data_IF_044213198462
#
_entry.id   IF_044213198462
#
_cell.length_a   1.000
_cell.length_b   1.000
_cell.length_c   1.000
_cell.angle_alpha   90.00
_cell.angle_beta   90.00
_cell.angle_gamma   90.00
#
_symmetry.space_group_name_H-M   'P 1'
#
loop_
_entity.id
_entity.type
_entity.pdbx_description
1 polymer ?
#
# COMPACT_ATOMS: atom_id res chain seq x y z
N UNK A 1 -4.78 -2.16 -14.59
CA UNK A 1 -4.63 -0.82 -13.86
C UNK A 1 -3.81 0.59 -14.35
N UNK A 2 -2.52 0.26 -15.35
CA UNK A 2 -2.55 1.30 -15.76
C UNK A 2 -2.47 1.11 -17.65
N UNK A 3 -3.99 1.39 -17.66
CA UNK A 3 -4.28 0.78 -19.34
C UNK A 3 -4.35 2.62 -19.96
N UNK A 4 -4.50 3.77 -19.18
CA UNK A 4 -4.79 4.97 -19.75
C UNK A 4 -3.75 5.20 -19.53
N UNK A 5 -2.76 5.64 -18.63
CA UNK A 5 -2.09 6.61 -17.98
C UNK A 5 -0.93 5.72 -17.58
N UNK A 6 0.64 6.26 -18.20
CA UNK A 6 1.63 6.15 -17.49
C UNK A 6 1.69 6.50 -15.48
N UNK A 7 1.93 6.15 -15.07
CA UNK A 7 2.24 7.10 -13.62
C UNK A 7 3.69 7.65 -13.43
N UNK A 8 4.07 8.77 -12.81
CA UNK A 8 4.74 10.05 -13.04
C UNK A 8 5.96 9.30 -12.74
N UNK A 9 6.01 8.47 -11.55
CA UNK A 9 7.44 7.58 -11.18
C UNK A 9 7.10 6.77 -11.11
N UNK A 10 8.25 5.75 -11.04
CA UNK A 10 8.59 4.43 -10.25
C UNK A 10 9.79 4.54 -9.40
N UNK A 11 9.20 4.23 -8.08
CA UNK A 11 10.51 4.09 -7.12
C UNK A 11 10.80 2.36 -6.71
N UNK A 12 11.51 2.22 -6.68
CA UNK A 12 12.04 0.65 -6.57
C UNK A 12 12.49 1.26 -5.13
N UNK A 13 11.99 0.36 -4.01
CA UNK A 13 12.76 0.56 -2.20
C UNK A 13 12.99 -0.89 -2.45
N UNK A 14 14.18 -0.87 -1.56
CA UNK A 14 14.78 -1.79 -0.53
C UNK A 14 15.06 -2.01 0.97
N UNK A 15 14.18 -2.73 1.60
CA UNK A 15 14.53 -2.32 3.00
C UNK A 15 15.95 -3.12 3.73
N UNK A 16 16.32 -2.20 4.33
CA UNK A 16 17.94 -2.88 5.16
C UNK A 16 17.18 -2.88 6.73
N UNK A 17 17.54 -4.36 6.74
CA UNK A 17 16.64 -4.83 8.17
C UNK A 17 18.32 -4.42 8.93
N UNK A 18 19.48 -4.13 8.94
CA UNK A 18 20.43 -3.96 9.67
C UNK A 18 20.59 -2.87 10.13
N UNK A 19 19.91 -2.03 9.92
CA UNK A 19 20.24 -0.49 10.15
C UNK A 19 21.08 0.33 9.48
N UNK A 20 22.03 -0.06 9.25
CA UNK A 20 22.84 0.46 8.46
C UNK A 20 22.86 0.14 6.56
N UNK A 21 22.70 1.34 6.11
CA UNK A 21 22.28 1.40 4.81
C UNK A 21 23.91 1.20 3.87
N UNK A 22 24.56 0.33 3.13
CA UNK A 22 25.68 0.19 3.33
C UNK A 22 25.92 0.39 1.31
N UNK A 23 26.86 0.97 0.90
CA UNK A 23 27.07 0.76 -0.54
C UNK A 23 26.52 -0.02 -1.13
N UNK A 24 26.97 -1.39 -0.43
CA UNK A 24 26.12 -2.79 -1.24
C UNK A 24 25.02 -2.88 -1.07
N UNK A 25 23.98 -2.46 -0.21
CA UNK A 25 22.69 -2.90 -0.58
C UNK A 25 22.02 -1.67 -1.66
N UNK A 26 22.53 -0.59 -1.96
CA UNK A 26 22.19 0.26 -3.35
C UNK A 26 22.82 -0.06 -4.45
N UNK A 27 23.77 -1.19 -4.27
CA UNK A 27 24.53 -1.76 -5.39
C UNK A 27 23.41 -2.99 -5.91
N UNK A 28 23.02 -3.40 -4.88
CA UNK A 28 22.04 -5.05 -5.12
C UNK A 28 20.58 -4.28 -5.79
N UNK A 29 20.25 -3.03 -5.57
CA UNK A 29 19.07 -2.79 -5.75
C UNK A 29 19.48 -1.74 -7.57
N UNK A 30 20.26 -2.00 -7.73
CA UNK A 30 21.22 -0.90 -8.94
C UNK A 30 21.03 -2.00 -9.61
N UNK A 31 21.66 -3.67 -8.93
CA UNK A 31 21.86 -4.51 -10.32
C UNK A 31 20.37 -5.22 -10.52
N UNK A 32 19.29 -4.76 -9.32
CA UNK A 32 17.99 -5.90 -9.56
C UNK A 32 17.31 -5.01 -11.09
N UNK A 33 17.52 -3.88 -11.03
CA UNK A 33 16.64 -2.72 -11.70
C UNK A 33 17.42 -2.95 -13.30
N UNK A 34 18.80 -3.28 -13.41
CA UNK A 34 20.00 -2.92 -14.15
C UNK A 34 18.95 -4.71 -15.32
N UNK A 35 18.95 -5.91 -14.06
CA UNK A 35 18.41 -6.91 -15.17
C UNK A 35 16.96 -6.88 -15.08
N UNK A 36 16.11 -6.17 -14.53
CA UNK A 36 14.51 -6.10 -14.80
C UNK A 36 14.81 -5.27 -16.24
N UNK A 37 15.51 -4.39 -16.33
CA UNK A 37 15.78 -2.99 -17.67
C UNK A 37 15.77 -3.97 -18.96
N UNK A 38 17.52 -4.49 -18.37
CA UNK A 38 17.77 -5.87 -19.39
C UNK A 38 16.86 -6.84 -19.92
N UNK A 39 15.78 -7.64 -18.91
CA UNK A 39 15.26 -8.38 -19.34
C UNK A 39 13.88 -7.63 -20.15
N UNK A 40 13.87 -6.23 -19.69
CA UNK A 40 12.43 -6.17 -20.35
C UNK A 40 12.72 -5.38 -22.11
N UNK A 41 13.85 -5.10 -22.37
CA UNK A 41 14.43 -4.49 -23.60
C UNK A 41 14.72 -6.24 -24.35
N UNK A 42 14.86 -7.20 -23.72
CA UNK A 42 14.97 -8.40 -24.16
C UNK A 42 13.60 -9.00 -24.88
N UNK A 43 12.66 -8.44 -24.13
CA UNK A 43 11.41 -9.32 -24.13
C UNK A 43 10.75 -8.29 -25.16
N UNK A 44 11.28 -6.85 -25.74
CA UNK A 44 10.66 -6.10 -26.24
C UNK A 44 11.41 -6.11 -27.69
N UNK A 45 12.29 -6.72 -27.81
CA UNK A 45 13.21 -7.29 -28.80
C UNK A 45 12.92 -9.20 -29.51
N UNK A 46 11.73 -9.40 -28.85
CA UNK A 46 11.20 -10.59 -28.63
C UNK A 46 12.47 -11.77 -27.99
N UNK A 47 12.66 -11.42 -27.25
CA UNK A 47 13.96 -12.72 -26.59
C UNK A 47 13.90 -12.60 -25.33
N UNK A 48 13.87 -13.78 -24.90
CA UNK A 48 14.35 -13.74 -23.46
C UNK A 48 15.80 -14.51 -23.22
N UNK A 49 16.43 -14.65 -21.88
CA UNK A 49 17.35 -15.36 -21.53
C UNK A 49 16.88 -16.53 -21.16
N UNK A 50 17.46 -17.24 -21.54
CA UNK A 50 17.30 -19.35 -20.93
C UNK A 50 18.19 -19.61 -20.72
N UNK A 51 18.72 -20.51 -19.07
CA UNK A 51 19.06 -20.71 -19.17
C UNK A 51 19.19 -22.46 -19.66
N UNK A 52 20.23 -22.65 -20.27
CA UNK A 52 20.85 -24.51 -20.24
C UNK A 52 21.66 -24.51 -20.62
N UNK A 53 22.15 -25.63 -19.66
CA UNK A 53 23.15 -26.41 -18.84
C UNK A 53 23.22 -25.21 -18.15
N UNK A 54 25.40 -25.11 -18.36
CA UNK A 54 25.72 -24.09 -17.41
C UNK A 54 25.86 -22.80 -18.40
N UNK A 55 25.47 -22.38 -19.71
CA UNK A 55 25.31 -21.13 -20.22
C UNK A 55 23.59 -21.24 -20.48
N UNK A 56 23.72 -19.34 -21.21
CA UNK A 56 22.12 -18.78 -21.04
C UNK A 56 22.38 -18.66 -23.00
N UNK A 57 20.73 -19.04 -23.17
CA UNK A 57 20.61 -18.96 -24.54
C UNK A 57 19.68 -17.91 -24.89
N UNK A 58 19.16 -16.93 -25.56
CA UNK A 58 18.09 -16.25 -26.06
C UNK A 58 17.12 -17.12 -26.51
N UNK A 59 15.71 -17.25 -26.22
CA UNK A 59 14.89 -17.55 -26.84
C UNK A 59 13.66 -16.93 -27.51
N UNK A 60 12.90 -17.38 -28.39
CA UNK A 60 12.09 -16.30 -29.34
C UNK A 60 10.90 -16.16 -28.07
N UNK A 61 10.09 -14.92 -28.14
CA UNK A 61 8.26 -14.72 -28.07
C UNK A 61 7.64 -14.61 -28.93
N UNK A 62 6.38 -14.65 -29.03
CA UNK A 62 4.92 -14.46 -29.59
C UNK A 62 4.90 -12.91 -30.15
N UNK A 63 4.89 -12.94 -31.43
CA UNK A 63 4.46 -11.68 -31.80
C UNK A 63 3.84 -10.27 -31.29
N UNK A 64 2.44 -11.14 -30.81
CA UNK A 64 1.72 -10.45 -29.91
C UNK A 64 2.32 -10.24 -28.61
N UNK A 65 3.49 -10.83 -27.88
CA UNK A 65 3.61 -10.59 -26.40
C UNK A 65 4.80 -9.43 -26.83
N UNK A 66 5.52 -9.64 -27.98
CA UNK A 66 6.33 -8.63 -28.26
C UNK A 66 5.96 -6.96 -28.43
N UNK A 67 4.77 -6.92 -29.09
CA UNK A 67 4.38 -5.64 -29.09
C UNK A 67 3.95 -5.01 -27.83
N UNK A 68 3.45 -6.21 -27.14
CA UNK A 68 2.82 -5.62 -25.58
C UNK A 68 4.07 -5.21 -24.77
N UNK A 69 4.94 -6.08 -24.26
CA UNK A 69 6.21 -5.65 -23.84
C UNK A 69 6.72 -4.21 -24.53
N UNK A 70 7.20 -3.72 -25.80
CA UNK A 70 7.04 -2.74 -26.62
C UNK A 70 6.49 -1.63 -25.92
N UNK A 71 5.26 -1.75 -25.45
CA UNK A 71 4.44 -0.84 -25.02
C UNK A 71 4.85 -0.77 -23.74
N UNK A 72 5.02 -1.50 -22.86
CA UNK A 72 5.41 -1.51 -21.61
C UNK A 72 6.39 -0.70 -21.30
N UNK A 73 7.62 -0.91 -22.60
CA UNK A 73 8.86 -0.58 -22.03
C UNK A 73 8.77 1.37 -22.88
N UNK A 74 8.24 1.38 -23.56
CA UNK A 74 8.14 2.33 -24.00
C UNK A 74 7.24 3.74 -22.80
N UNK A 75 6.22 3.05 -21.80
CA UNK A 75 5.56 3.71 -20.73
C UNK A 75 7.14 3.71 -19.71
N UNK A 76 7.49 2.76 -19.51
CA UNK A 76 8.99 2.99 -18.47
C UNK A 76 10.02 3.65 -19.41
N UNK A 77 10.16 3.69 -19.89
CA UNK A 77 11.39 4.83 -20.56
C UNK A 77 10.62 6.42 -20.24
N UNK A 78 9.27 6.52 -20.57
CA UNK A 78 9.01 8.00 -20.22
C UNK A 78 8.28 8.28 -18.35
N UNK A 79 9.09 7.27 -17.61
CA UNK A 79 8.39 7.15 -16.54
C UNK A 79 10.35 7.31 -15.76
N UNK A 80 9.70 8.46 -14.94
CA UNK A 80 11.05 8.49 -13.85
C UNK A 80 11.03 7.23 -13.27
N UNK A 81 11.99 6.72 -12.97
CA UNK A 81 12.67 5.75 -12.23
C UNK A 81 13.68 5.96 -11.36
N UNK A 82 13.21 5.56 -9.89
CA UNK A 82 14.02 6.06 -8.87
C UNK A 82 14.18 4.64 -7.70
N UNK A 83 15.42 4.87 -7.66
CA UNK A 83 15.86 3.91 -6.26
C UNK A 83 16.20 4.08 -5.29
N UNK A 84 15.98 3.54 -4.22
CA UNK A 84 16.34 3.60 -3.07
C UNK A 84 16.46 2.97 -1.95
N UNK A 85 17.46 2.76 -0.99
CA UNK A 85 17.42 1.65 -0.14
C UNK A 85 16.87 2.64 1.16
N UNK A 86 15.91 1.81 2.29
CA UNK A 86 15.78 2.58 3.25
C UNK A 86 15.82 1.53 4.38
N UNK A 87 16.31 2.34 5.29
CA UNK A 87 16.38 1.58 6.64
C UNK A 87 15.63 0.85 7.25
N UNK A 88 15.16 -0.18 7.72
CA UNK A 88 13.69 -0.93 8.20
C UNK A 88 13.57 0.61 9.76
N UNK A 89 14.62 0.93 10.37
CA UNK A 89 14.44 2.04 11.55
C UNK A 89 13.28 2.79 11.14
N UNK A 90 13.76 3.72 9.86
CA UNK A 90 13.40 4.62 9.35
C UNK A 90 11.74 4.80 7.94
N UNK A 91 11.37 3.70 7.70
CA UNK A 91 10.80 2.83 6.93
C UNK A 91 8.86 3.85 7.51
N UNK A 92 8.98 4.06 8.52
CA UNK A 92 7.34 4.88 8.83
C UNK A 92 8.14 6.39 8.04
N UNK A 93 8.91 7.04 8.48
CA UNK A 93 8.82 7.92 7.69
C UNK A 93 9.58 7.86 6.31
N UNK A 94 9.63 7.26 5.60
CA UNK A 94 9.90 6.96 4.09
C UNK A 94 8.29 6.80 3.33
N UNK A 95 7.76 5.95 4.14
CA UNK A 95 5.64 5.60 3.54
C UNK A 95 5.28 7.85 4.03
N UNK A 96 5.76 7.81 5.19
CA UNK A 96 5.18 8.72 5.14
C UNK A 96 5.41 10.39 3.83
N UNK A 97 6.28 10.33 3.10
CA UNK A 97 6.48 10.90 2.52
C UNK A 97 6.07 10.69 0.92
N UNK A 98 6.03 9.40 0.80
CA UNK A 98 5.47 8.67 -0.42
C UNK A 98 3.88 8.87 -0.44
N UNK A 99 3.01 9.10 1.13
CA UNK A 99 1.84 9.67 1.14
C UNK A 99 1.28 10.93 0.82
N UNK A 100 2.02 11.80 0.87
CA UNK A 100 2.17 13.03 0.89
C UNK A 100 1.10 13.69 -0.12
N UNK A 101 0.60 13.24 -1.10
CA UNK A 101 0.37 13.20 -2.64
C UNK A 101 -1.27 12.14 -2.95
N UNK A 102 -1.39 11.46 -1.94
CA UNK A 102 -2.33 10.26 -1.71
C UNK A 102 -2.48 9.55 -3.18
N UNK A 103 -1.54 9.89 -3.71
CA UNK A 103 -1.75 9.40 -5.21
C UNK A 103 -0.69 7.59 -5.43
N UNK A 104 0.01 7.25 -3.98
CA UNK A 104 0.86 6.20 -4.11
C UNK A 104 -0.09 5.07 -4.06
N UNK A 105 0.61 4.10 -4.95
CA UNK A 105 0.48 3.11 -5.01
C UNK A 105 2.10 1.65 -4.75
N UNK A 106 1.67 0.76 -3.79
CA UNK A 106 2.44 -0.29 -3.73
C UNK A 106 2.61 -1.69 -4.04
N UNK A 107 3.18 -1.88 -4.44
CA UNK A 107 3.52 -3.43 -4.92
C UNK A 107 4.56 -3.87 -3.47
N UNK A 108 3.70 -5.26 -2.81
CA UNK A 108 4.38 -5.55 -1.90
C UNK A 108 4.70 -6.94 -2.29
N UNK A 109 4.86 -7.32 -3.49
CA UNK A 109 4.73 -8.52 -4.49
C UNK A 109 5.95 -9.41 -3.65
N UNK A 110 7.29 -8.52 -3.50
CA UNK A 110 8.42 -9.01 -3.49
C UNK A 110 9.23 -8.97 -2.17
N UNK A 111 8.47 -8.66 -1.27
CA UNK A 111 8.35 -8.16 -0.21
C UNK A 111 8.55 -10.05 0.51
N UNK A 112 9.45 -9.87 1.72
CA UNK A 112 9.75 -11.57 2.70
C UNK A 112 8.48 -11.12 3.41
N UNK A 113 8.35 -12.26 3.84
CA UNK A 113 6.98 -12.85 4.70
C UNK A 113 6.87 -12.00 6.26
N UNK A 114 7.91 -11.44 6.89
CA UNK A 114 8.22 -10.38 7.99
C UNK A 114 7.75 -9.26 7.64
N UNK A 115 8.48 -8.64 6.35
CA UNK A 115 8.58 -7.35 5.85
C UNK A 115 6.93 -6.97 5.52
N UNK A 116 6.46 -8.01 4.66
CA UNK A 116 5.47 -7.87 4.46
C UNK A 116 3.97 -7.63 5.50
N UNK A 117 4.03 -8.13 6.93
CA UNK A 117 3.37 -7.78 7.92
C UNK A 117 3.86 -6.32 8.44
N UNK A 118 4.54 -6.30 8.90
CA UNK A 118 5.09 -4.73 9.07
C UNK A 118 4.61 -3.15 8.23
N UNK A 119 5.49 -4.08 6.81
CA UNK A 119 4.78 -2.85 5.65
C UNK A 119 3.19 -2.62 5.47
N UNK A 120 2.84 -3.81 5.37
CA UNK A 120 1.10 -3.65 5.55
C UNK A 120 0.35 -3.02 6.74
N UNK A 121 1.25 -2.86 8.06
CA UNK A 121 0.64 -2.70 8.99
C UNK A 121 0.83 -0.66 9.32
N UNK A 122 2.27 -0.77 9.06
CA UNK A 122 2.32 0.75 8.79
C UNK A 122 1.51 1.45 7.90
N UNK A 123 1.24 0.65 6.50
CA UNK A 123 0.78 1.55 5.30
C UNK A 123 -0.83 1.46 5.91
N UNK A 124 -1.35 0.91 6.90
CA UNK A 124 -2.85 0.91 7.07
C UNK A 124 -2.55 2.18 8.14
N UNK A 125 -2.00 2.00 9.22
CA UNK A 125 -1.89 3.04 10.33
C UNK A 125 -2.01 4.26 9.61
N UNK A 126 -1.62 4.32 8.39
CA UNK A 126 -1.52 5.68 7.61
C UNK A 126 -2.68 5.99 6.93
N UNK A 127 -3.80 4.88 7.18
CA UNK A 127 -4.84 4.54 6.35
C UNK A 127 -4.71 4.68 4.56
N UNK A 128 -3.61 4.48 4.37
CA UNK A 128 -3.37 3.81 2.79
C UNK A 128 -3.61 2.23 2.64
N UNK A 129 -4.47 2.37 1.79
CA UNK A 129 -5.16 1.21 1.37
C UNK A 129 -4.58 0.47 -0.28
N UNK A 130 -3.83 1.33 -0.93
CA UNK A 130 -3.70 1.53 -2.35
C UNK A 130 -2.42 0.10 -2.26
N UNK A 131 -2.42 -0.57 -1.52
CA UNK A 131 -0.91 -1.92 -1.95
C UNK A 131 -1.58 -3.33 -2.09
N UNK A 132 -1.37 -3.95 -2.84
CA UNK A 132 -1.28 -4.86 -4.05
C UNK A 132 -0.45 -6.29 -3.97
N UNK A 133 -0.64 -6.97 -4.24
CA UNK A 133 0.57 -8.11 -4.06
C UNK A 133 0.31 -8.60 -6.01
N UNK A 134 1.20 -9.12 -6.85
CA UNK A 134 1.10 -9.76 -7.95
C UNK A 134 0.38 -11.37 -7.53
N UNK A 135 -0.48 -11.91 -7.80
CA UNK A 135 -1.04 -13.05 -8.51
C UNK A 135 -1.29 -13.41 -9.67
N UNK A 136 -1.03 -14.87 -9.79
CA UNK A 136 -1.27 -15.85 -11.29
C UNK A 136 -2.51 -16.45 -10.61
N UNK A 137 -3.62 -16.35 -11.27
CA UNK A 137 -5.04 -17.15 -11.61
C UNK A 137 -5.32 -18.46 -11.05
N UNK A 138 -4.09 -19.33 -12.04
CA UNK A 138 -3.76 -20.65 -11.88
C UNK A 138 -2.21 -20.90 -11.48
N UNK A 139 -2.29 -21.42 -10.32
CA UNK A 139 -0.64 -21.95 -10.79
C UNK A 139 -0.57 -22.74 -11.56
N UNK A 140 0.36 -22.87 -12.67
CA UNK A 140 0.55 -24.05 -13.15
C UNK A 140 0.89 -24.79 -12.32
N UNK A 141 0.74 -26.23 -12.26
CA UNK A 141 1.76 -27.12 -11.45
C UNK A 141 3.67 -27.67 -11.36
N UNK A 142 3.40 -27.07 -12.96
CA UNK A 142 5.12 -26.68 -13.18
C UNK A 142 5.39 -25.83 -13.16
N UNK A 143 6.00 -24.98 -12.28
CA UNK A 143 6.57 -23.34 -12.50
C UNK A 143 8.18 -22.88 -13.16
N UNK A 144 7.97 -23.14 -14.34
CA UNK A 144 9.49 -22.84 -14.69
C UNK A 144 9.42 -21.16 -15.02
N UNK A 145 10.15 -20.67 -14.91
CA UNK A 145 10.35 -19.05 -15.80
C UNK A 145 9.71 -18.39 -17.16
N UNK A 146 9.94 -20.14 -17.54
CA UNK A 146 9.51 -20.19 -19.56
C UNK A 146 7.89 -19.89 -19.10
N UNK A 147 6.95 -20.74 -18.15
CA UNK A 147 5.64 -20.01 -18.90
C UNK A 147 5.27 -18.75 -17.95
N UNK A 148 6.16 -18.02 -17.18
CA UNK A 148 5.45 -16.77 -16.82
C UNK A 148 5.17 -15.85 -18.04
N UNK A 149 6.28 -15.89 -18.78
CA UNK A 149 6.42 -14.87 -19.62
C UNK A 149 5.44 -14.51 -20.93
N UNK A 150 5.08 -16.08 -21.09
CA UNK A 150 4.22 -16.51 -22.40
C UNK A 150 3.02 -16.81 -21.55
N UNK A 151 2.33 -16.64 -20.09
CA UNK A 151 1.43 -16.67 -19.66
C UNK A 151 0.63 -15.50 -18.72
N UNK A 152 1.57 -14.11 -19.02
CA UNK A 152 1.24 -13.08 -18.44
C UNK A 152 -0.04 -12.81 -19.80
N UNK A 153 -1.07 -12.85 -19.35
CA UNK A 153 -2.32 -12.59 -20.81
C UNK A 153 -2.88 -11.92 -19.65
N UNK A 154 -3.30 -11.03 -20.08
CA UNK A 154 -4.99 -10.26 -19.58
C UNK A 154 -5.69 -11.05 -19.36
N UNK A 155 -6.17 -11.44 -17.77
CA UNK A 155 -6.81 -12.51 -17.34
C UNK A 155 -6.63 -13.43 -16.87
N UNK A 156 -5.09 -13.86 -16.79
CA UNK A 156 -4.16 -15.18 -16.22
C UNK A 156 -3.29 -14.52 -15.01
N UNK A 157 -3.36 -13.14 -15.12
CA UNK A 157 -2.70 -12.59 -13.43
C UNK A 157 -3.51 -11.53 -12.90
N UNK A 158 -3.58 -11.10 -11.68
CA UNK A 158 -4.44 -10.44 -11.35
C UNK A 158 -3.12 -9.31 -9.87
N UNK A 159 -3.82 -8.05 -9.81
CA UNK A 159 -3.17 -7.39 -8.68
C UNK A 159 -4.18 -7.61 -7.84
N UNK A 160 -4.27 -8.33 -6.79
CA UNK A 160 -5.03 -8.17 -5.89
C UNK A 160 -4.92 -7.17 -4.17
N UNK A 161 -5.69 -6.58 -4.43
CA UNK A 161 -5.62 -5.68 -3.19
C UNK A 161 -4.98 -6.76 -1.61
N UNK A 162 -4.41 -5.77 -1.25
CA UNK A 162 -4.04 -6.81 0.21
C UNK A 162 -4.83 -5.85 1.12
N UNK A 163 -5.30 -4.71 1.47
CA UNK A 163 -5.78 -4.57 2.14
C UNK A 163 -7.68 -4.60 2.14
N UNK A 164 -7.89 -5.17 0.92
CA UNK A 164 -9.07 -6.14 1.09
C UNK A 164 -9.23 -7.59 1.98
N UNK A 165 -8.01 -7.98 2.13
CA UNK A 165 -8.19 -9.15 2.75
C UNK A 165 -9.04 -9.49 4.42
N UNK A 166 -9.84 -10.63 4.51
CA UNK A 166 -9.97 -10.16 5.88
C UNK A 166 -9.65 -10.16 6.93
N UNK A 167 -8.07 -10.47 7.00
CA UNK A 167 -7.05 -9.97 8.21
C UNK A 167 -7.44 -8.70 8.14
N UNK A 168 -6.70 -8.25 7.29
CA UNK A 168 -5.91 -7.07 7.47
C UNK A 168 -7.54 -6.06 7.48
N UNK A 169 -8.48 -6.14 7.38
CA UNK A 169 -9.69 -5.55 7.46
C UNK A 169 -10.07 -5.97 9.08
N UNK A 170 -9.70 -6.86 9.64
CA UNK A 170 -10.16 -6.82 11.04
C UNK A 170 -8.80 -6.42 11.89
N UNK A 171 -7.79 -6.36 11.45
CA UNK A 171 -6.62 -5.44 11.86
C UNK A 171 -7.12 -4.25 12.29
N UNK A 172 -7.30 -3.45 10.94
CA UNK A 172 -7.54 -1.99 10.91
C UNK A 172 -8.77 -1.46 12.10
N UNK A 173 -10.00 -2.57 11.99
CA UNK A 173 -11.08 -2.02 12.57
C UNK A 173 -10.45 -1.90 14.07
N UNK A 174 -9.19 -3.21 14.73
CA UNK A 174 -9.02 -3.35 16.04
C UNK A 174 -7.92 -1.95 16.50
N UNK A 175 -7.16 -1.31 15.07
CA UNK A 175 -6.24 -0.47 15.46
C UNK A 175 -6.87 0.96 15.55
N UNK A 176 -8.06 1.25 14.98
CA UNK A 176 -9.38 2.67 15.06
C UNK A 176 -9.93 2.19 16.62
N UNK A 177 -10.22 0.76 17.03
CA UNK A 177 -11.30 1.30 18.16
C UNK A 177 -9.76 1.35 19.45
N UNK A 178 -8.78 0.67 19.27
CA UNK A 178 -7.85 1.04 20.53
C UNK A 178 -7.02 2.01 20.13
N UNK A 179 -7.23 3.26 18.85
CA UNK A 179 -6.51 4.25 18.66
C UNK A 179 -6.65 4.89 19.93
N UNK A 180 -5.91 6.18 20.54
CA UNK A 180 -5.22 6.67 21.75
C UNK A 180 -6.23 8.31 21.64
N UNK A 181 -5.96 8.56 20.24
CA UNK A 181 -6.63 9.71 19.86
C UNK A 181 -8.92 9.75 20.01
N UNK A 182 -9.01 8.50 19.69
CA UNK A 182 -10.45 8.20 19.61
C UNK A 182 -10.72 8.05 21.32
N UNK A 183 -9.79 7.41 21.96
CA UNK A 183 -10.09 7.62 23.74
C UNK A 183 -9.84 8.96 23.93
N UNK A 184 -9.00 9.58 23.46
CA UNK A 184 -8.51 10.88 24.33
C UNK A 184 -9.82 11.76 24.14
N UNK A 185 -10.54 11.95 22.78
CA UNK A 185 -11.68 12.51 22.39
C UNK A 185 -13.02 12.03 23.07
N UNK A 186 -12.92 10.85 23.15
CA UNK A 186 -14.40 9.82 23.93
C UNK A 186 -14.36 10.83 25.13
N UNK A 187 -12.81 10.34 25.91
CA UNK A 187 -12.78 11.20 27.35
C UNK A 187 -13.16 12.24 27.48
N UNK A 188 -12.89 13.33 26.80
CA UNK A 188 -13.01 14.65 26.69
C UNK A 188 -14.70 14.98 26.41
N UNK A 189 -15.29 14.48 24.95
CA UNK A 189 -16.63 14.83 24.93
C UNK A 189 -17.40 14.01 26.41
N UNK A 190 -16.89 13.24 26.83
CA UNK A 190 -17.56 12.60 28.00
C UNK A 190 -17.55 13.68 29.23
N UNK A 191 -15.90 14.30 29.26
CA UNK A 191 -15.96 15.18 30.26
C UNK A 191 -17.11 16.32 30.22
N UNK A 192 -17.22 17.02 29.11
CA UNK A 192 -17.88 17.90 28.62
C UNK A 192 -19.08 17.30 28.93
N UNK A 193 -19.64 16.62 28.37
CA UNK A 193 -21.51 15.63 28.95
C UNK A 193 -21.24 15.88 30.19
N UNK A 194 -20.55 15.77 31.21
CA UNK A 194 -20.55 15.27 32.40
C UNK A 194 -20.58 16.86 32.80
N UNK A 195 -19.73 17.73 32.77
CA UNK A 195 -19.67 19.20 33.06
C UNK A 195 -20.99 19.51 32.57
N UNK A 196 -22.18 19.65 31.87
CA UNK A 196 -23.37 19.94 30.94
C UNK A 196 -24.26 19.51 32.00
N UNK A 197 -23.96 18.68 32.47
CA UNK A 197 -24.66 17.77 33.18
C UNK A 197 -25.05 18.32 34.62
N UNK A 198 -23.49 18.48 35.22
CA UNK A 198 -23.21 19.19 36.69
C UNK A 198 -23.56 20.41 36.79
N UNK A 199 -23.36 21.39 36.29
CA UNK A 199 -24.14 22.72 35.95
C UNK A 199 -25.79 22.77 35.79
N UNK A 200 -26.34 21.55 35.08
CA UNK A 200 -27.85 21.46 35.27
C UNK A 200 -27.87 21.49 36.59
N UNK A 201 -27.50 20.75 37.23
CA UNK A 201 -28.32 20.14 38.86
C UNK A 201 -28.03 20.96 39.11
N UNK A 202 -26.91 22.10 39.47
CA UNK A 202 -26.68 23.09 39.58
C UNK A 202 -27.68 24.23 40.00
N UNK A 203 -28.08 24.63 38.81
CA UNK A 203 -29.52 25.55 38.31
C UNK A 203 -30.51 25.66 38.27
N UNK A 204 -31.39 26.27 39.16
CA UNK A 204 -32.55 26.04 39.63
C UNK A 204 -33.71 25.82 38.41
N UNK A 205 -33.77 25.20 36.81
CA UNK A 205 -34.58 25.33 36.09
C UNK A 205 -35.74 23.91 36.06
N UNK A 206 -36.70 24.52 35.30
CA UNK A 206 -37.69 23.47 34.93
C UNK A 206 -36.83 22.10 34.44
N UNK A 207 -37.73 20.62 34.90
CA UNK A 207 -37.55 19.33 34.13
C UNK A 207 -37.12 19.29 32.78
N UNK A 208 -38.02 20.26 32.00
CA UNK A 208 -38.34 20.19 30.29
C UNK A 208 -37.15 20.98 30.06
N UNK A 209 -36.48 21.83 30.70
CA UNK A 209 -35.16 22.28 30.08
C UNK A 209 -34.16 21.51 30.73
N UNK A 210 -33.87 21.04 31.36
CA UNK A 210 -32.61 20.36 31.52
C UNK A 210 -32.74 18.93 30.37
N UNK A 211 -34.13 18.03 30.10
CA UNK A 211 -34.13 17.28 29.00
C UNK A 211 -33.79 17.67 28.25
N UNK A 212 -34.51 19.17 27.32
CA UNK A 212 -34.02 19.48 26.08
C UNK A 212 -32.54 19.51 25.62
N UNK A 213 -31.64 20.40 26.92
CA UNK A 213 -30.10 20.65 27.12
C UNK A 213 -29.53 19.37 27.01
N UNK A 214 -29.89 18.74 27.47
CA UNK A 214 -29.77 16.69 27.64
C UNK A 214 -29.38 16.09 26.24
N UNK A 215 -30.63 16.19 25.67
CA UNK A 215 -30.31 15.78 24.25
C UNK A 215 -29.92 16.60 23.08
N UNK A 216 -29.80 17.74 23.76
CA UNK A 216 -28.74 18.68 22.60
C UNK A 216 -27.25 18.78 22.52
N UNK A 217 -27.01 18.16 24.04
CA UNK A 217 -25.64 17.56 24.51
C UNK A 217 -25.22 16.42 23.76
N UNK A 218 -26.29 15.40 23.67
CA UNK A 218 -26.05 14.02 23.46
C UNK A 218 -26.04 14.41 21.77
N UNK A 219 -26.92 14.78 21.23
CA UNK A 219 -26.67 15.33 19.78
C UNK A 219 -25.16 15.75 19.57
N UNK A 220 -25.24 16.86 20.12
CA UNK A 220 -23.96 16.91 19.57
C UNK A 220 -22.91 16.65 19.42
N UNK A 221 -22.40 15.45 20.67
CA UNK A 221 -21.77 14.48 21.05
C UNK A 221 -21.14 13.53 19.54
N UNK A 222 -22.29 13.40 19.26
CA UNK A 222 -23.06 12.14 18.14
C UNK A 222 -22.66 13.14 16.76
N UNK A 223 -23.21 14.11 16.76
CA UNK A 223 -23.02 14.52 16.03
C UNK A 223 -21.47 15.29 15.37
N UNK A 224 -20.56 15.31 16.48
CA UNK A 224 -19.20 15.66 16.94
C UNK A 224 -18.28 14.01 16.09
N UNK A 225 -19.07 13.07 16.70
CA UNK A 225 -18.44 11.51 16.80
C UNK A 225 -18.38 11.70 14.87
N UNK A 226 -19.58 11.55 14.50
CA UNK A 226 -20.19 11.42 12.84
C UNK A 226 -19.14 12.33 12.19
N UNK A 227 -18.88 13.90 12.27
CA UNK A 227 -17.79 14.54 11.82
C UNK A 227 -16.76 13.98 11.19
N UNK A 228 -16.19 13.82 12.33
CA UNK A 228 -14.35 13.44 12.79
C UNK A 228 -14.40 12.02 12.49
N UNK A 229 -15.48 11.05 11.94
CA UNK A 229 -15.53 9.73 11.09
C UNK A 229 -15.84 10.27 9.89
N UNK A 230 -15.85 11.53 9.30
CA UNK A 230 -15.98 11.63 7.76
C UNK A 230 -14.40 12.63 7.80
N UNK A 231 -14.25 13.17 8.03
CA UNK A 231 -12.99 13.78 8.16
C UNK A 231 -11.86 12.64 8.11
N UNK A 232 -11.96 11.82 8.97
CA UNK A 232 -11.01 10.51 8.88
C UNK A 232 -11.42 9.49 7.25
N UNK A 233 -11.88 9.94 6.02
CA UNK A 233 -12.58 9.40 4.81
C UNK A 233 -11.86 10.23 4.02
#
# INVERSE_FOLDING_TARGET
MFEHEAPASITFVKIVESGDISAEADEQIHSIYTKISNLMEGLAGGYYPKRVGEGVQPRKIDRLAVDRYRGVLDKLLQTETRMTSVAWSELDKELGRFLVDDQAVFDVTTLKKNLLVDVTSLLVSRDCLEFYSFDLGEAPRHFDDRELIHSLDPGRYRYRRISDSPHVVTARKRMVARSATLKVLLFSASSVGLSVILIQFLLSGSWVDRLVVAIATAASIVSLILALRRDDR
#
